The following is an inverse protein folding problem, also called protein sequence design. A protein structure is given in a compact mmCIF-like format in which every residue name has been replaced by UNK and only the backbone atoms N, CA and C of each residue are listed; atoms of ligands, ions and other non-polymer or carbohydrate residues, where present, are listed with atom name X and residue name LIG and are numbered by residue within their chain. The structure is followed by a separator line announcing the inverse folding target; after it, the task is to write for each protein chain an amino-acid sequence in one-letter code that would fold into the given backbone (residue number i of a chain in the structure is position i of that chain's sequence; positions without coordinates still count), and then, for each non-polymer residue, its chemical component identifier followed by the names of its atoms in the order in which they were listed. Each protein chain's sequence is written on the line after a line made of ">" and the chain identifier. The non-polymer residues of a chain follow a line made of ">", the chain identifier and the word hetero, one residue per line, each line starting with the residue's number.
data_IF_094340486811
#
_entry.id   IF_094340486811
#
_cell.length_a   1.000
_cell.length_b   1.000
_cell.length_c   1.000
_cell.angle_alpha   90.00
_cell.angle_beta   90.00
_cell.angle_gamma   90.00
#
_symmetry.space_group_name_H-M   'P 1'
#
loop_
_entity.id
_entity.type
_entity.pdbx_description
1 polymer ?
#
# COMPACT_ATOMS: atom_id res chain seq x y z
N UNK A 1 12.58 0.10 -6.92
CA UNK A 1 12.93 0.58 -5.68
C UNK A 1 11.63 0.17 -5.13
N UNK A 2 12.51 -1.04 -4.39
CA UNK A 2 11.14 -2.67 -3.56
C UNK A 2 11.14 -1.67 -2.51
N UNK A 3 9.23 -1.81 -2.73
CA UNK A 3 8.63 -0.97 -1.29
C UNK A 3 8.72 -2.09 0.29
N UNK A 4 9.60 -2.73 0.12
CA UNK A 4 9.72 -4.37 1.02
C UNK A 4 10.50 -4.01 2.38
N UNK A 5 11.27 -2.17 2.06
CA UNK A 5 12.55 -1.77 3.57
C UNK A 5 11.59 -1.17 4.36
N UNK A 6 10.83 -0.68 4.48
CA UNK A 6 10.11 0.08 5.73
C UNK A 6 8.72 -0.82 6.19
N UNK A 7 8.20 -0.55 7.20
CA UNK A 7 7.44 -1.68 7.59
C UNK A 7 6.63 -1.51 7.49
N UNK A 8 5.99 -1.22 6.33
CA UNK A 8 4.83 -1.48 5.51
C UNK A 8 3.64 -2.07 5.78
N UNK A 9 2.20 -1.52 6.46
CA UNK A 9 1.13 -2.16 6.73
C UNK A 9 0.55 -2.27 5.57
N UNK A 10 0.33 -3.54 4.67
CA UNK A 10 -0.35 -3.54 3.46
C UNK A 10 -2.14 -3.48 3.58
N UNK A 11 -3.09 -3.39 3.16
CA UNK A 11 -4.29 -3.98 3.05
C UNK A 11 -4.58 -3.64 1.61
N UNK A 12 -5.57 -4.74 2.09
CA UNK A 12 -6.56 -5.39 0.70
C UNK A 12 -8.07 -4.32 1.14
N UNK A 13 -8.74 -3.52 0.43
CA UNK A 13 -10.18 -3.16 0.27
C UNK A 13 -10.96 -3.77 -0.40
N UNK A 14 -11.81 -4.72 -0.60
CA UNK A 14 -12.71 -5.46 -1.44
C UNK A 14 -14.19 -5.01 -1.39
N UNK A 15 -14.89 -4.64 -2.54
CA UNK A 15 -15.87 -4.58 -2.82
C UNK A 15 -17.00 -5.23 -2.80
N UNK A 16 -18.17 -5.13 -2.42
CA UNK A 16 -19.26 -6.33 -2.73
C UNK A 16 -19.10 -7.55 -3.05
N UNK A 17 -18.77 -7.78 -4.30
CA UNK A 17 -18.29 -8.40 -5.01
C UNK A 17 -16.93 -9.37 -4.57
N UNK A 18 -16.14 -9.12 -3.88
CA UNK A 18 -14.91 -9.81 -3.69
C UNK A 18 -13.82 -9.54 -4.27
N UNK A 19 -14.06 -8.20 -5.28
CA UNK A 19 -12.95 -8.15 -5.97
C UNK A 19 -12.01 -6.73 -5.18
N UNK A 20 -10.92 -6.41 -5.20
CA UNK A 20 -9.59 -5.49 -4.93
C UNK A 20 -10.25 -4.61 -5.51
N UNK A 21 -9.95 -3.59 -4.74
CA UNK A 21 -10.31 -2.27 -5.17
C UNK A 21 -9.81 -0.59 -5.15
N UNK A 22 -9.26 -1.01 -3.73
CA UNK A 22 -8.23 -0.10 -3.40
C UNK A 22 -7.47 -1.29 -2.72
N UNK A 23 -6.26 -0.43 -2.30
CA UNK A 23 -4.75 -0.73 -1.51
C UNK A 23 -4.08 0.22 -1.00
N UNK A 24 -3.88 -0.23 -0.14
CA UNK A 24 -3.58 1.20 1.26
C UNK A 24 -2.12 0.47 1.64
N UNK A 25 -1.20 1.48 1.45
CA UNK A 25 -0.19 0.77 2.20
C UNK A 25 0.84 2.15 3.51
N UNK A 26 0.87 1.52 4.35
CA UNK A 26 0.94 2.60 5.96
C UNK A 26 3.01 2.51 5.88
N UNK A 27 3.56 3.44 5.95
CA UNK A 27 4.78 3.68 6.50
C UNK A 27 5.12 4.91 7.22
N UNK A 28 5.86 4.78 8.35
CA UNK A 28 6.59 5.71 8.67
C UNK A 28 8.05 6.26 8.48
N UNK A 29 8.09 7.51 8.78
CA UNK A 29 9.57 7.97 8.53
C UNK A 29 10.07 8.80 10.11
N UNK A 30 10.88 8.69 10.48
CA UNK A 30 11.89 9.61 11.25
C UNK A 30 12.39 10.11 10.66
N UNK A 31 11.70 11.51 11.70
CA UNK A 31 11.85 13.07 11.28
C UNK A 31 13.46 13.24 11.60
N UNK A 32 14.39 13.77 10.34
CA UNK A 32 15.64 14.24 10.01
C UNK A 32 16.04 14.75 11.27
N UNK A 33 15.13 16.31 10.92
CA UNK A 33 15.34 17.28 12.35
C UNK A 33 15.17 16.82 13.85
N UNK A 34 14.23 15.93 13.61
CA UNK A 34 14.17 15.81 15.91
C UNK A 34 13.73 14.40 15.38
N UNK A 35 14.82 13.48 15.98
CA UNK A 35 15.09 11.93 15.62
C UNK A 35 13.62 11.41 17.04
N UNK A 36 13.14 11.84 17.73
CA UNK A 36 12.17 11.62 18.46
C UNK A 36 10.59 11.62 17.99
N UNK A 37 10.89 12.56 16.90
CA UNK A 37 9.36 12.70 16.29
C UNK A 37 9.28 11.50 15.10
N UNK A 38 8.12 10.70 14.33
CA UNK A 38 8.14 10.36 12.88
C UNK A 38 6.74 10.65 12.43
N UNK A 39 7.00 10.78 11.21
CA UNK A 39 6.00 11.14 10.65
C UNK A 39 5.34 10.14 9.38
N UNK A 40 4.14 10.00 10.12
CA UNK A 40 3.18 8.78 9.48
C UNK A 40 2.74 9.12 7.77
N UNK A 41 3.06 8.44 7.04
CA UNK A 41 2.72 8.27 5.96
C UNK A 41 1.80 7.03 5.23
N UNK A 42 0.61 7.59 4.15
CA UNK A 42 -0.35 6.35 3.93
C UNK A 42 -0.24 6.88 2.32
N UNK A 43 -0.16 5.50 1.59
CA UNK A 43 -0.72 5.37 -0.43
C UNK A 43 -1.36 4.99 0.10
N UNK A 44 -2.53 5.45 -0.88
CA UNK A 44 -3.94 4.91 -1.31
C UNK A 44 -4.16 4.85 -2.82
N UNK A 45 -3.82 3.36 -3.19
CA UNK A 45 -3.50 3.12 -4.49
C UNK A 45 -5.21 2.73 -5.16
N UNK A 46 -5.57 3.51 -6.21
CA UNK A 46 -7.20 3.08 -6.45
C UNK A 46 -7.21 2.89 -7.93
N UNK A 47 -8.16 1.93 -8.43
CA UNK A 47 -8.26 1.42 -9.79
C UNK A 47 -8.59 2.86 -10.04
N UNK A 48 -8.26 3.04 -10.89
CA UNK A 48 -9.23 4.59 -12.12
C UNK A 48 -9.87 4.11 -12.21
N UNK A 49 -10.89 2.87 -12.61
CA UNK A 49 -12.18 3.12 -13.57
C UNK A 49 -13.16 3.51 -12.29
N UNK A 50 -12.51 3.27 -11.08
CA UNK A 50 -13.49 3.77 -9.55
C UNK A 50 -12.98 5.12 -8.86
N UNK A 51 -11.64 5.05 -9.03
CA UNK A 51 -11.21 7.03 -9.01
C UNK A 51 -12.15 7.83 -9.65
N UNK A 52 -12.07 7.96 -10.94
CA UNK A 52 -12.67 9.16 -11.79
C UNK A 52 -14.39 9.05 -10.76
N UNK A 53 -15.27 8.06 -10.64
CA UNK A 53 -16.53 7.96 -10.36
C UNK A 53 -16.93 8.47 -8.69
N UNK A 54 -15.47 8.87 -7.75
CA UNK A 54 -16.33 9.13 -6.56
C UNK A 54 -16.41 7.58 -5.70
N UNK A 55 -15.77 6.94 -5.77
CA UNK A 55 -16.13 5.58 -4.96
C UNK A 55 -16.00 5.58 -3.24
N UNK A 56 -17.33 5.68 -2.67
CA UNK A 56 -17.46 5.76 -1.28
C UNK A 56 -16.34 5.44 -0.48
N UNK A 57 -15.91 4.04 -1.00
CA UNK A 57 -15.18 3.47 -0.22
C UNK A 57 -13.36 3.92 0.01
N UNK A 58 -13.25 4.58 -0.81
CA UNK A 58 -11.93 5.20 -1.23
C UNK A 58 -12.13 6.13 -0.68
N UNK A 59 -13.03 7.27 -0.56
CA UNK A 59 -13.27 8.51 0.23
C UNK A 59 -13.61 8.37 1.52
N UNK A 60 -13.87 7.21 2.09
CA UNK A 60 -14.27 6.58 3.33
C UNK A 60 -12.39 6.42 4.03
N UNK A 61 -11.78 5.31 3.17
CA UNK A 61 -10.78 5.59 3.82
C UNK A 61 -9.65 6.38 3.45
N UNK A 62 -9.85 7.80 2.42
CA UNK A 62 -8.93 8.96 2.60
C UNK A 62 -9.37 9.78 3.87
N UNK A 63 -10.88 9.70 4.08
CA UNK A 63 -11.32 10.75 5.12
C UNK A 63 -10.62 9.72 6.59
N UNK A 64 -10.52 8.37 6.14
CA UNK A 64 -9.99 7.86 7.83
C UNK A 64 -8.66 8.24 8.01
N UNK A 65 -7.89 7.93 6.72
CA UNK A 65 -6.22 8.35 7.68
C UNK A 65 -5.90 9.93 7.62
N UNK A 66 -7.08 10.59 6.64
CA UNK A 66 -6.68 12.07 7.72
C UNK A 66 -6.87 12.39 8.34
N UNK A 67 -7.90 11.90 9.04
CA UNK A 67 -8.66 11.98 10.36
C UNK A 67 -7.69 11.27 11.70
N UNK A 68 -6.58 10.37 11.45
CA UNK A 68 -5.52 9.58 12.06
C UNK A 68 -4.54 10.44 11.98
N UNK A 69 -4.28 11.26 11.36
CA UNK A 69 -3.26 12.65 10.87
C UNK A 69 -1.96 11.81 9.96
N UNK A 70 -2.43 11.05 8.79
CA UNK A 70 -1.18 10.97 8.24
C UNK A 70 -1.02 11.56 6.77
N UNK A 71 0.18 11.68 6.67
CA UNK A 71 0.49 12.27 5.29
C UNK A 71 0.26 11.58 3.81
N UNK A 72 -1.13 12.04 2.91
CA UNK A 72 -1.38 10.91 1.95
C UNK A 72 -0.76 11.16 0.57
N UNK A 73 -0.75 9.72 0.24
CA UNK A 73 -0.61 9.97 -1.63
C UNK A 73 -1.49 9.35 -2.20
N UNK A 74 -2.42 10.03 -2.64
CA UNK A 74 -3.44 8.95 -3.61
C UNK A 74 -3.02 8.60 -4.87
N UNK A 75 -2.79 7.88 -5.39
CA UNK A 75 -2.70 6.80 -6.86
C UNK A 75 -3.89 6.28 -7.73
N UNK A 76 -4.15 7.09 -8.54
CA UNK A 76 -5.08 6.39 -9.35
C UNK A 76 -4.49 5.86 -10.53
N UNK A 77 -4.54 4.04 -10.81
CA UNK A 77 -3.81 3.64 -11.96
C UNK A 77 -4.98 2.99 -12.71
N UNK A 78 -4.54 1.98 -13.84
CA UNK A 78 -4.91 0.89 -14.70
C UNK A 78 -5.17 0.00 -13.39
N UNK A 79 -5.81 -1.23 -14.09
CA UNK A 79 -6.12 -2.35 -13.96
C UNK A 79 -5.33 -3.00 -13.78
N UNK A 80 -4.13 -2.94 -15.18
CA UNK A 80 -2.75 -3.77 -14.92
C UNK A 80 -1.82 -3.57 -13.71
N UNK A 81 -1.47 -1.81 -13.94
CA UNK A 81 -0.92 -1.35 -12.55
C UNK A 81 -1.32 -1.71 -11.46
N UNK A 82 -2.70 -1.78 -11.20
CA UNK A 82 -3.23 -2.10 -9.80
C UNK A 82 -2.98 -3.62 -9.56
N UNK A 83 -3.11 -4.43 -10.48
CA UNK A 83 -2.83 -6.09 -10.55
C UNK A 83 -1.27 -6.54 -9.89
N UNK A 84 -0.22 -5.30 -10.84
CA UNK A 84 1.05 -5.16 -10.41
C UNK A 84 1.57 -4.94 -8.90
N UNK A 85 1.35 -4.07 -8.78
CA UNK A 85 1.34 -3.81 -7.16
C UNK A 85 0.38 -4.59 -5.87
N UNK A 86 -0.78 -5.10 -6.47
CA UNK A 86 -1.21 -6.40 -5.21
C UNK A 86 0.03 -7.29 -5.35
N UNK A 87 0.49 -7.79 -6.58
CA UNK A 87 1.29 -8.83 -6.41
C UNK A 87 2.64 -8.45 -5.87
N UNK A 88 3.33 -7.07 -6.12
CA UNK A 88 4.26 -6.63 -5.28
C UNK A 88 4.85 -6.59 -4.13
N UNK A 89 3.48 -5.86 -3.37
CA UNK A 89 2.72 -5.29 -2.34
C UNK A 89 2.51 -6.80 -1.13
N UNK A 90 2.17 -8.00 -1.59
CA UNK A 90 1.19 -8.72 -1.06
C UNK A 90 1.53 -10.05 -1.22
N UNK A 91 2.72 -10.40 -2.39
CA UNK A 91 3.11 -12.24 -3.09
C UNK A 91 4.71 -11.69 -3.31
N UNK A 92 5.34 -11.00 -2.48
CA UNK A 92 6.38 -10.91 -2.51
C UNK A 92 7.40 -11.62 -1.51
N UNK A 93 6.35 -12.28 -0.74
CA UNK A 93 7.07 -13.70 0.45
C UNK A 93 7.60 -14.63 -0.05
N UNK A 94 7.89 -14.59 -1.50
CA UNK A 94 7.67 -16.46 -1.79
C UNK A 94 9.27 -16.56 -2.62
N UNK A 95 10.30 -15.71 -2.47
CA UNK A 95 11.80 -15.77 -3.00
C UNK A 95 13.06 -15.32 -2.35
N UNK A 96 12.69 -15.92 -1.07
CA UNK A 96 13.90 -16.02 0.68
C UNK A 96 13.82 -17.17 0.86
N UNK A 97 13.65 -18.73 -0.04
CA UNK A 97 14.57 -19.86 0.51
C UNK A 97 14.47 -21.16 -0.61
N UNK A 98 15.79 -20.57 -1.31
CA UNK A 98 16.27 -21.80 -2.28
C UNK A 98 17.84 -21.35 -2.44
N UNK A 99 18.19 -20.88 -0.96
CA UNK A 99 19.57 -21.51 -1.26
C UNK A 99 20.33 -22.89 -1.05
N UNK A 100 20.11 -23.50 -2.04
CA UNK A 100 20.49 -24.97 -2.05
C UNK A 100 22.04 -24.89 -1.49
N UNK A 101 22.68 -25.22 0.22
CA UNK A 101 23.73 -25.08 0.25
C UNK A 101 24.60 -26.03 -0.42
N UNK A 102 26.09 -26.03 -0.36
CA UNK A 102 26.66 -26.85 -1.20
C UNK A 102 26.56 -28.13 -0.85
N UNK A 103 26.26 -29.07 -1.76
CA UNK A 103 26.71 -30.80 -1.15
C UNK A 103 27.81 -31.06 -0.96
N UNK A 104 28.06 -31.51 0.60
CA UNK A 104 29.66 -31.92 0.50
C UNK A 104 29.69 -33.37 0.01
#
# INVERSE_FOLDING_TARGET
>A
MKLTGFGSRCSEHRDADGSVEVITSEYTVPSVHDKTKAIKYATVIVLRSIGSAGSPQADEIIRTYRSRGYQLNIVHCSRKLFNECLADLFNAEDDTDTEKGPEK
#
